data_IF_006467806713
#
_entry.id   IF_006467806713
#
_cell.length_a   1.000
_cell.length_b   1.000
_cell.length_c   1.000
_cell.angle_alpha   90.00
_cell.angle_beta   90.00
_cell.angle_gamma   90.00
#
_symmetry.space_group_name_H-M   'P 1'
#
loop_
_entity.id
_entity.type
_entity.pdbx_description
1 polymer ?
#
# COMPACT_ATOMS: atom_id res chain seq x y z
N UNK A 1 6.40 -14.47 -15.15
CA UNK A 1 5.55 -13.58 -15.72
C UNK A 1 5.85 -12.49 -17.20
N UNK A 2 6.06 -11.50 -16.93
CA UNK A 2 6.28 -10.62 -18.10
C UNK A 2 7.30 -10.66 -18.99
N UNK A 3 8.44 -11.93 -18.69
CA UNK A 3 9.30 -12.31 -19.33
C UNK A 3 8.57 -13.53 -20.26
N UNK A 4 7.82 -14.06 -19.44
CA UNK A 4 7.10 -15.06 -20.48
C UNK A 4 6.42 -14.76 -21.42
N UNK A 5 5.03 -13.31 -21.14
CA UNK A 5 4.57 -12.70 -21.88
C UNK A 5 4.95 -12.57 -23.00
N UNK A 6 6.35 -11.74 -23.21
CA UNK A 6 7.31 -11.54 -23.80
C UNK A 6 7.58 -12.62 -25.33
N UNK A 7 7.68 -13.63 -24.18
CA UNK A 7 8.14 -14.94 -25.26
C UNK A 7 7.08 -15.61 -26.03
N UNK A 8 5.85 -14.87 -25.46
CA UNK A 8 4.69 -15.41 -26.27
C UNK A 8 4.43 -16.45 -25.68
N UNK A 9 4.47 -16.51 -24.62
CA UNK A 9 4.01 -18.38 -23.58
C UNK A 9 2.61 -17.99 -23.54
N UNK A 10 2.03 -16.45 -23.22
CA UNK A 10 0.56 -16.12 -22.99
C UNK A 10 0.45 -14.94 -23.87
N UNK A 11 -1.38 -15.30 -24.02
CA UNK A 11 -1.85 -14.41 -25.07
C UNK A 11 -2.88 -13.29 -24.10
N UNK A 12 -2.78 -13.75 -23.13
CA UNK A 12 -3.81 -13.21 -22.32
C UNK A 12 -3.61 -12.94 -20.81
N UNK A 13 -3.58 -12.21 -20.20
CA UNK A 13 -3.61 -12.14 -18.70
C UNK A 13 -5.29 -11.59 -18.15
N UNK A 14 -5.67 -12.17 -17.28
CA UNK A 14 -6.63 -12.36 -16.09
C UNK A 14 -5.95 -11.77 -14.48
N UNK A 15 -6.93 -11.51 -14.09
CA UNK A 15 -6.50 -10.84 -12.73
C UNK A 15 -7.71 -10.17 -11.90
N UNK A 16 -8.13 -10.58 -10.39
CA UNK A 16 -9.25 -9.75 -10.12
C UNK A 16 -9.33 -8.56 -9.72
N UNK A 17 -8.21 -7.94 -9.65
CA UNK A 17 -8.08 -6.58 -9.71
C UNK A 17 -7.09 -5.90 -10.02
N UNK A 18 -7.05 -4.27 -10.96
CA UNK A 18 -5.43 -4.16 -11.20
C UNK A 18 -4.53 -3.98 -9.84
N UNK A 19 -4.59 -3.48 -8.99
CA UNK A 19 -3.87 -3.39 -8.08
C UNK A 19 -2.84 -4.28 -7.57
N UNK A 20 -3.17 -5.97 -8.16
CA UNK A 20 -2.71 -7.32 -8.00
C UNK A 20 -1.84 -7.35 -9.47
N UNK A 21 -1.99 -6.63 -10.32
CA UNK A 21 -0.95 -6.62 -11.94
C UNK A 21 -0.10 -5.50 -11.24
N UNK A 22 0.13 -4.81 -10.66
CA UNK A 22 0.97 -4.14 -10.28
C UNK A 22 1.58 -3.35 -8.94
N UNK A 23 2.44 -3.80 -8.02
CA UNK A 23 2.96 -3.16 -7.21
C UNK A 23 3.57 -1.55 -7.23
N UNK A 24 3.97 -1.31 -8.29
CA UNK A 24 4.32 0.12 -8.09
C UNK A 24 4.78 0.32 -9.86
N UNK A 25 3.91 2.05 -9.60
CA UNK A 25 4.09 2.57 -10.93
C UNK A 25 4.98 2.12 -12.37
N UNK A 26 6.26 1.85 -12.20
CA UNK A 26 7.20 1.17 -12.93
C UNK A 26 6.77 -0.15 -13.46
N UNK A 27 5.92 -0.70 -12.95
CA UNK A 27 5.22 -2.22 -13.75
C UNK A 27 4.19 -1.84 -14.16
N UNK A 28 3.63 -0.98 -13.33
CA UNK A 28 2.13 -0.68 -14.40
C UNK A 28 2.49 0.02 -15.67
N UNK A 29 3.62 1.11 -15.71
CA UNK A 29 3.53 1.52 -17.14
C UNK A 29 4.69 0.48 -18.04
N UNK A 30 5.15 -0.35 -17.57
CA UNK A 30 5.61 -1.38 -18.01
C UNK A 30 4.36 -2.41 -18.88
N UNK A 31 3.41 -2.53 -17.87
CA UNK A 31 1.91 -3.43 -18.23
C UNK A 31 1.31 -2.46 -19.27
N UNK A 32 1.09 -1.40 -19.07
CA UNK A 32 0.65 -0.59 -20.13
C UNK A 32 1.40 -0.09 -21.78
N UNK A 33 2.48 0.44 -21.81
CA UNK A 33 3.32 -0.36 -22.42
C UNK A 33 3.55 -1.64 -23.64
N UNK A 34 2.98 -2.72 -22.96
CA UNK A 34 2.91 -3.83 -23.32
C UNK A 34 1.82 -3.76 -24.09
N UNK A 35 0.66 -3.94 -23.41
CA UNK A 35 -0.84 -3.36 -23.81
C UNK A 35 -0.56 -2.60 -25.05
N UNK A 36 0.16 -1.31 -25.03
CA UNK A 36 0.38 -0.55 -26.01
C UNK A 36 0.86 -1.06 -27.88
N UNK A 37 1.74 -1.93 -27.25
CA UNK A 37 2.73 -2.74 -28.40
C UNK A 37 1.64 -3.84 -29.21
N UNK A 38 0.74 -4.23 -28.16
CA UNK A 38 0.00 -5.66 -28.67
C UNK A 38 0.69 -6.56 -28.12
N UNK A 39 1.48 -6.61 -27.16
CA UNK A 39 2.01 -7.73 -27.23
C UNK A 39 1.20 -8.81 -26.11
N UNK A 40 0.71 -8.11 -25.11
CA UNK A 40 -0.86 -8.73 -24.30
C UNK A 40 -2.30 -8.37 -25.46
N UNK A 41 -2.64 -9.07 -25.63
CA UNK A 41 -3.66 -9.55 -26.77
C UNK A 41 -4.88 -9.28 -26.04
N UNK A 42 -5.23 -9.40 -24.42
CA UNK A 42 -6.34 -9.26 -23.55
C UNK A 42 -5.69 -9.20 -22.48
N UNK A 43 -6.57 -8.12 -21.63
CA UNK A 43 -6.33 -7.99 -20.51
C UNK A 43 -7.93 -8.42 -19.54
N UNK A 44 -8.53 -9.03 -19.17
CA UNK A 44 -9.34 -9.05 -18.15
C UNK A 44 -9.23 -8.90 -16.97
N UNK A 45 -10.29 -7.88 -15.86
CA UNK A 45 -10.67 -8.30 -14.72
C UNK A 45 -11.87 -8.46 -14.41
N UNK A 46 -12.00 -8.96 -13.13
CA UNK A 46 -13.23 -9.30 -12.57
C UNK A 46 -14.15 -8.24 -12.07
N UNK A 47 -13.46 -7.25 -11.75
CA UNK A 47 -13.87 -6.13 -10.86
C UNK A 47 -14.30 -5.19 -12.13
N UNK A 48 -13.52 -4.99 -12.81
CA UNK A 48 -13.14 -4.17 -13.76
C UNK A 48 -13.22 -4.48 -15.95
N UNK A 49 -14.27 -3.61 -16.03
CA UNK A 49 -14.97 -3.66 -17.07
C UNK A 49 -13.34 -2.61 -17.75
N UNK A 50 -12.28 -3.25 -19.11
CA UNK A 50 -11.27 -2.41 -19.42
C UNK A 50 -11.27 -2.97 -21.13
N UNK A 51 -11.04 -1.91 -21.89
CA UNK A 51 -11.02 -1.88 -23.16
C UNK A 51 -9.83 -1.30 -23.84
N UNK A 52 -9.71 -1.94 -24.62
CA UNK A 52 -7.79 -1.48 -25.67
C UNK A 52 -8.36 -0.53 -26.07
N UNK A 53 -8.99 0.99 -25.71
CA UNK A 53 -8.98 2.32 -26.44
C UNK A 53 -8.32 2.88 -25.30
N UNK A 54 -7.58 4.00 -26.10
CA UNK A 54 -7.00 4.96 -25.22
C UNK A 54 -7.58 5.59 -24.49
N UNK A 55 -8.86 5.91 -23.54
CA UNK A 55 -9.44 5.71 -22.75
C UNK A 55 -9.64 5.04 -21.66
N UNK A 56 -9.27 3.70 -21.93
CA UNK A 56 -9.61 2.64 -21.16
C UNK A 56 -8.24 2.30 -20.89
N UNK A 57 -7.26 2.81 -21.32
CA UNK A 57 -5.95 2.71 -20.78
C UNK A 57 -5.55 3.93 -20.12
N UNK A 58 -5.83 5.15 -20.14
CA UNK A 58 -6.05 5.90 -19.45
C UNK A 58 -6.73 5.66 -17.88
N UNK A 59 -7.97 5.23 -18.15
CA UNK A 59 -8.69 4.36 -17.17
C UNK A 59 -7.93 3.37 -15.81
N UNK A 60 -7.08 2.85 -16.96
CA UNK A 60 -6.58 1.98 -16.15
C UNK A 60 -5.25 2.43 -15.23
N UNK A 61 -4.69 3.18 -16.00
CA UNK A 61 -3.09 3.93 -15.42
C UNK A 61 -4.06 4.93 -13.93
N UNK A 62 -5.06 5.79 -13.72
CA UNK A 62 -5.51 5.96 -13.13
C UNK A 62 -5.96 5.29 -12.21
N UNK A 63 -6.71 4.10 -12.13
CA UNK A 63 -6.69 2.55 -11.42
C UNK A 63 -5.18 2.40 -10.62
N UNK A 64 -4.24 2.21 -11.47
CA UNK A 64 -2.95 1.87 -10.60
C UNK A 64 -2.63 3.38 -9.96
N UNK A 65 -2.87 4.44 -10.03
CA UNK A 65 -2.67 5.30 -9.01
C UNK A 65 -2.83 5.45 -7.73
N UNK A 66 -4.47 5.03 -8.17
CA UNK A 66 -6.00 5.13 -6.80
C UNK A 66 -5.08 4.03 -5.43
N UNK A 67 -4.67 2.93 -6.55
CA UNK A 67 -4.15 1.84 -6.02
C UNK A 67 -3.44 1.83 -5.07
N UNK A 68 -2.00 2.64 -5.89
CA UNK A 68 -0.77 3.21 -5.14
C UNK A 68 -0.63 4.14 -3.71
N UNK A 69 -1.98 5.28 -4.42
CA UNK A 69 -2.21 5.86 -3.16
C UNK A 69 -2.73 5.33 -1.85
N UNK A 70 -3.75 4.89 -1.88
CA UNK A 70 -4.19 3.89 -0.80
C UNK A 70 -3.54 3.21 0.23
N UNK A 71 -2.64 2.17 -0.83
CA UNK A 71 -1.99 1.37 -0.45
C UNK A 71 -0.84 2.33 0.70
N UNK A 72 -0.38 3.38 0.29
CA UNK A 72 0.92 4.20 1.14
C UNK A 72 -0.24 4.85 2.01
N UNK A 73 -1.49 5.76 1.56
CA UNK A 73 -2.29 6.30 2.64
C UNK A 73 -2.24 5.56 4.23
N UNK A 74 -2.90 3.78 3.76
CA UNK A 74 -2.82 2.94 4.55
C UNK A 74 -1.48 2.64 5.90
N UNK A 75 -0.28 3.09 5.52
CA UNK A 75 0.95 3.23 5.30
C UNK A 75 1.07 3.86 6.84
N UNK A 76 1.17 5.14 6.45
CA UNK A 76 1.27 6.37 6.78
C UNK A 76 0.67 6.43 7.96
N UNK A 77 -1.18 6.28 7.58
CA UNK A 77 -1.75 5.66 8.96
C UNK A 77 -1.32 4.71 10.47
N UNK A 78 -1.05 3.47 9.55
CA UNK A 78 -0.05 2.54 10.52
C UNK A 78 0.84 3.33 10.95
N UNK A 79 1.75 3.54 10.82
CA UNK A 79 3.09 4.14 10.97
C UNK A 79 2.64 5.52 12.25
N UNK A 80 1.76 6.11 12.06
CA UNK A 80 1.20 7.66 12.57
C UNK A 80 0.71 6.82 14.20
N UNK A 81 -0.02 6.37 13.66
CA UNK A 81 -0.72 5.07 14.82
C UNK A 81 0.15 4.99 16.16
N UNK A 82 1.13 3.51 15.34
CA UNK A 82 2.39 3.28 16.16
C UNK A 82 3.40 4.65 17.19
N UNK A 83 3.39 5.43 16.32
CA UNK A 83 4.08 6.81 16.71
C UNK A 83 3.39 6.97 18.29
N UNK A 84 2.09 7.10 17.86
CA UNK A 84 1.31 7.90 18.94
C UNK A 84 1.31 7.11 20.08
N UNK A 85 0.59 5.49 20.03
CA UNK A 85 0.89 4.81 21.00
C UNK A 85 2.16 5.10 21.78
N UNK A 86 3.27 4.97 21.25
CA UNK A 86 4.64 4.98 21.85
C UNK A 86 4.50 6.14 22.47
N UNK A 87 4.49 7.33 22.31
CA UNK A 87 4.64 8.54 23.08
C UNK A 87 3.66 8.57 24.04
N UNK A 88 2.38 8.42 23.97
CA UNK A 88 1.20 7.57 25.32
C UNK A 88 1.61 6.64 26.07
N UNK A 89 2.51 6.17 26.00
CA UNK A 89 3.27 4.82 26.62
C UNK A 89 4.53 5.20 27.36
N UNK A 90 5.18 6.23 26.87
CA UNK A 90 6.24 6.67 27.21
C UNK A 90 5.93 7.92 28.45
N UNK A 91 4.66 8.67 28.12
CA UNK A 91 3.88 9.49 29.10
C UNK A 91 3.92 8.86 30.41
N UNK A 92 2.93 7.83 30.41
CA UNK A 92 1.86 7.14 31.22
C UNK A 92 3.88 6.58 32.35
N UNK A 93 4.67 6.09 31.59
CA UNK A 93 5.56 5.28 32.43
C UNK A 93 6.54 6.56 33.15
N UNK A 94 6.78 7.56 32.31
CA UNK A 94 7.16 8.63 33.28
C UNK A 94 6.24 9.21 34.18
N UNK A 95 4.98 9.49 34.29
CA UNK A 95 4.19 9.91 34.89
C UNK A 95 4.00 8.50 36.63
N UNK A 96 4.14 7.11 35.96
CA UNK A 96 3.79 6.68 36.97
C UNK A 96 5.21 6.22 37.75
N UNK A 97 6.41 6.47 37.29
CA UNK A 97 7.59 6.16 38.32
C UNK A 97 7.71 8.05 38.62
N UNK A 98 7.13 8.53 38.77
CA UNK A 98 7.20 10.17 39.30
C UNK A 98 6.76 9.93 40.47
N UNK A 99 5.46 9.39 40.22
CA UNK A 99 4.29 9.25 41.61
C UNK A 99 4.78 8.59 42.42
N UNK A 100 5.67 7.25 42.32
CA UNK A 100 6.21 6.14 42.96
C UNK A 100 7.20 6.77 44.10
N UNK A 101 8.23 7.87 43.14
CA UNK A 101 9.44 8.23 43.59
C UNK A 101 8.66 8.99 44.59
N UNK A 102 7.90 10.01 44.43
CA UNK A 102 7.18 11.04 45.34
C UNK A 102 6.84 10.04 46.62
N UNK A 103 5.81 9.42 46.16
CA UNK A 103 5.28 8.36 47.37
C UNK A 103 6.89 7.81 48.30
N UNK A 104 7.71 7.18 47.98
CA UNK A 104 8.80 6.92 48.88
C UNK A 104 9.58 7.36 49.70
N UNK A 105 9.57 9.22 48.96
CA UNK A 105 10.05 10.10 49.70
C UNK A 105 9.05 10.26 50.74
N UNK A 106 7.74 10.47 50.50
CA UNK A 106 7.20 10.94 51.79
C UNK A 106 6.75 10.07 52.56
N UNK A 107 7.26 8.77 52.32
CA UNK A 107 6.94 7.29 53.45
C UNK A 107 8.50 7.93 54.00
N UNK A 108 9.66 7.95 53.84
CA UNK A 108 10.84 7.94 54.20
C UNK A 108 11.03 9.37 55.59
N UNK A 109 10.20 10.38 54.29
CA UNK A 109 10.32 11.57 55.47
C UNK A 109 9.07 11.43 56.86
N UNK A 110 8.48 10.83 57.01
CA UNK A 110 7.31 9.90 57.98
C UNK A 110 7.68 9.18 58.95
N UNK A 111 9.17 8.55 58.89
CA UNK A 111 9.44 7.54 59.84
C UNK A 111 11.11 8.50 60.33
#
# INVERSE_FOLDING_TARGET
MIEDIKRGKYDAILTWHPDRLARNMADAGKVIDLLDKKIIKNLTFATFSFDDTPMGKMLLGISFVLSKQYSGHLSEMVTRRQRRTLEERKSIHDMVYRDQTIRQKKSLALA
#
